data_IF_100958739244
#
_entry.id   IF_100958739244
#
_cell.length_a   1.000
_cell.length_b   1.000
_cell.length_c   1.000
_cell.angle_alpha   90.00
_cell.angle_beta   90.00
_cell.angle_gamma   90.00
#
_symmetry.space_group_name_H-M   'P 1'
#
loop_
_entity.id
_entity.type
_entity.pdbx_description
1 polymer ?
#
# COMPACT_ATOMS: atom_id res chain seq x y z
N UNK A 1 -3.20 -5.56 -7.08
CA UNK A 1 -4.28 -5.31 -6.71
C UNK A 1 -3.99 -5.73 -4.91
N UNK A 2 -4.24 -4.91 -3.93
CA UNK A 2 -4.22 -4.94 -2.41
C UNK A 2 -5.35 -4.54 -1.56
N UNK A 3 -5.78 -5.53 -0.93
CA UNK A 3 -6.58 -5.41 0.07
C UNK A 3 -6.24 -5.11 1.32
N UNK A 4 -6.38 -4.57 2.38
CA UNK A 4 -6.14 -4.39 3.87
C UNK A 4 -7.12 -4.51 5.11
N UNK A 5 -6.18 -5.00 5.74
CA UNK A 5 -6.72 -6.19 6.87
C UNK A 5 -6.63 -5.42 8.24
N UNK A 6 -6.10 -4.90 8.16
CA UNK A 6 -5.20 -3.87 9.58
C UNK A 6 -6.28 -2.98 10.10
N UNK A 7 -6.88 -3.05 11.31
CA UNK A 7 -7.99 -2.34 12.34
C UNK A 7 -7.12 -1.14 13.35
N UNK A 8 -7.39 -0.44 12.87
CA UNK A 8 -7.07 0.76 14.30
C UNK A 8 -5.58 0.85 13.69
N UNK A 9 -5.63 1.41 12.32
CA UNK A 9 -4.28 1.86 12.01
C UNK A 9 -4.45 3.28 12.54
N UNK A 10 -3.45 3.86 12.77
CA UNK A 10 -2.68 4.97 13.11
C UNK A 10 -1.79 6.30 12.82
N UNK A 11 -1.80 6.93 12.77
CA UNK A 11 -0.19 7.61 12.01
C UNK A 11 0.81 7.66 13.08
N UNK A 12 1.99 7.04 12.62
CA UNK A 12 3.20 6.91 12.91
C UNK A 12 3.36 5.00 13.31
N UNK A 13 2.25 4.17 12.85
CA UNK A 13 2.58 2.55 12.74
C UNK A 13 3.16 2.16 11.55
N UNK A 14 3.55 3.21 10.76
CA UNK A 14 4.26 3.15 9.55
C UNK A 14 3.85 2.21 8.58
N UNK A 15 4.45 1.65 7.80
CA UNK A 15 3.76 0.76 7.08
C UNK A 15 3.10 1.12 5.64
N UNK A 16 3.18 2.45 5.28
CA UNK A 16 2.11 2.66 4.38
C UNK A 16 2.95 2.29 3.03
N UNK A 17 1.94 1.88 1.97
CA UNK A 17 2.06 2.04 0.69
C UNK A 17 2.52 3.64 -0.09
N UNK A 18 3.86 3.88 -1.06
CA UNK A 18 4.30 4.70 -1.49
C UNK A 18 4.43 3.80 -3.04
N UNK A 19 3.36 4.83 -4.15
CA UNK A 19 3.61 4.66 -5.40
C UNK A 19 4.10 5.99 -5.83
N UNK A 20 4.63 5.81 -7.00
CA UNK A 20 5.41 7.12 -7.33
C UNK A 20 5.13 6.93 -8.69
N UNK A 21 4.43 8.07 -8.95
CA UNK A 21 3.61 8.58 -10.64
C UNK A 21 4.51 9.09 -11.53
N UNK A 22 5.15 10.52 -10.80
CA UNK A 22 5.67 10.90 -11.54
C UNK A 22 6.98 11.44 -10.92
N UNK A 23 8.40 12.08 -10.97
CA UNK A 23 9.00 12.72 -10.64
C UNK A 23 8.56 13.74 -9.59
N UNK A 24 9.03 12.98 -8.12
CA UNK A 24 8.22 14.48 -7.64
C UNK A 24 7.09 14.39 -6.85
N UNK A 25 6.31 13.20 -7.49
CA UNK A 25 4.67 13.03 -6.96
C UNK A 25 4.45 11.74 -6.48
N UNK A 26 4.46 11.82 -5.55
CA UNK A 26 4.35 10.18 -4.70
C UNK A 26 3.25 10.16 -3.76
N UNK A 27 2.43 8.94 -4.20
CA UNK A 27 1.25 8.94 -3.21
C UNK A 27 1.42 7.82 -2.60
N UNK A 28 1.08 8.12 -0.81
CA UNK A 28 1.19 7.77 0.23
C UNK A 28 -0.09 7.17 0.84
N UNK A 29 -0.15 5.75 0.97
CA UNK A 29 -1.29 5.31 1.28
C UNK A 29 -1.39 4.16 2.59
N UNK A 30 -2.34 4.55 3.40
CA UNK A 30 -1.72 4.00 4.45
C UNK A 30 -2.63 2.35 4.55
N UNK A 31 -2.23 1.42 5.02
CA UNK A 31 -2.90 0.21 5.46
C UNK A 31 -4.07 -0.22 6.22
N UNK A 32 -5.02 0.57 6.30
CA UNK A 32 -5.79 0.46 6.94
C UNK A 32 -7.57 -0.36 6.56
N UNK A 33 -7.79 -1.34 7.76
CA UNK A 33 -8.84 -2.24 7.35
C UNK A 33 -9.69 -1.90 6.35
N UNK A 34 -10.53 -2.37 5.46
CA UNK A 34 -11.44 -2.21 4.09
C UNK A 34 -10.51 -1.48 2.93
N UNK A 35 -9.81 -0.93 2.77
CA UNK A 35 -9.34 -0.16 2.00
C UNK A 35 -8.80 -1.25 0.83
N UNK A 36 -9.23 -1.01 -0.69
CA UNK A 36 -8.49 -1.92 -1.55
C UNK A 36 -8.02 -1.21 -2.43
N UNK A 37 -6.66 -0.96 -3.46
CA UNK A 37 -5.88 -0.42 -4.21
C UNK A 37 -5.60 -1.52 -5.27
N UNK A 38 -6.14 -0.73 -6.44
CA UNK A 38 -5.68 -1.22 -7.70
C UNK A 38 -4.73 -0.32 -8.32
N UNK A 39 -3.83 -0.82 -8.91
CA UNK A 39 -2.72 -0.09 -9.86
C UNK A 39 -1.56 -1.36 -10.58
N UNK A 40 -0.83 -0.28 -11.80
CA UNK A 40 -0.49 -1.55 -12.75
C UNK A 40 1.29 -1.45 -12.05
N UNK A 41 1.11 -2.41 -11.37
CA UNK A 41 1.93 -3.03 -10.93
C UNK A 41 3.29 -3.24 -11.74
N UNK A 42 3.70 -3.56 -12.99
CA UNK A 42 4.54 -3.18 -13.75
C UNK A 42 5.41 -2.05 -14.62
N UNK A 43 4.10 -0.81 -14.45
CA UNK A 43 4.41 0.83 -14.71
C UNK A 43 5.05 1.16 -13.79
N UNK A 44 4.62 0.99 -12.56
CA UNK A 44 4.27 2.13 -11.13
C UNK A 44 5.35 1.52 -10.23
N UNK A 45 6.66 2.25 -9.85
CA UNK A 45 7.46 2.00 -8.52
C UNK A 45 6.82 2.10 -7.72
N UNK A 46 6.41 1.23 -6.72
CA UNK A 46 6.11 0.84 -5.46
C UNK A 46 6.95 0.61 -4.49
N UNK A 47 6.86 1.08 -3.16
CA UNK A 47 7.65 0.79 -1.78
C UNK A 47 6.59 0.69 -0.47
N UNK A 48 7.23 -0.46 0.29
CA UNK A 48 6.00 -0.11 1.45
C UNK A 48 7.07 -0.14 2.30
N UNK A 49 6.42 1.15 3.21
CA UNK A 49 7.72 1.27 4.34
C UNK A 49 7.51 0.74 5.19
N UNK A 50 8.47 0.29 6.34
CA UNK A 50 8.69 0.13 7.64
C UNK A 50 7.62 0.15 8.75
N UNK A 51 7.11 -0.79 9.37
CA UNK A 51 6.12 -0.56 10.13
C UNK A 51 6.44 -1.21 11.78
N UNK A 52 6.13 -0.82 12.76
CA UNK A 52 6.06 -0.73 14.08
C UNK A 52 5.11 -2.32 14.63
N UNK A 53 4.12 -2.57 13.69
CA UNK A 53 3.20 -3.54 14.06
C UNK A 53 2.88 -4.16 13.02
N UNK A 54 2.53 -5.34 13.24
CA UNK A 54 1.77 -6.43 12.12
C UNK A 54 0.86 -6.01 11.06
N UNK A 55 1.44 -5.97 10.03
CA UNK A 55 0.95 -5.41 8.73
C UNK A 55 0.30 -6.63 7.83
N UNK A 56 -1.08 -6.85 7.81
CA UNK A 56 -1.58 -7.52 7.05
C UNK A 56 -2.61 -7.50 5.81
N UNK A 57 -2.17 -7.98 4.67
CA UNK A 57 -3.11 -7.73 3.52
C UNK A 57 -2.69 -8.56 2.62
N UNK A 58 -4.19 -8.80 1.57
CA UNK A 58 -4.39 -9.91 0.40
C UNK A 58 -3.66 -8.93 -0.81
N UNK A 59 -2.50 -9.68 -1.47
CA UNK A 59 -2.15 -9.09 -2.56
C UNK A 59 -2.49 -10.11 -3.83
N UNK A 60 -2.65 -9.53 -4.78
CA UNK A 60 -3.09 -10.78 -5.85
C UNK A 60 -2.77 -9.71 -7.24
N UNK A 61 -2.24 -10.45 -8.54
CA UNK A 61 -1.96 -9.94 -9.84
C UNK A 61 -2.99 -10.32 -10.40
N UNK A 62 -4.06 -9.70 -11.29
CA UNK A 62 -4.59 -10.03 -12.30
C UNK A 62 -3.51 -9.89 -14.11
N UNK A 63 -3.62 -11.55 -13.48
CA UNK A 63 -2.96 -11.64 -15.08
C UNK A 63 -3.42 -11.55 -16.81
N UNK A 64 -3.12 -11.11 -17.61
CA UNK A 64 -4.13 -11.65 -18.76
C UNK A 64 -3.46 -12.84 -19.62
#
# INVERSE_FOLDING_TARGET
MIIYLNTGWVSGDGGELFIHHAPGNTQQIDPAAGKTIFFKSSELEHEVLWTHKPRMSIKSWLKR
#
